data_IF_588268530904
#
_entry.id   IF_588268530904
#
_cell.length_a   1.000
_cell.length_b   1.000
_cell.length_c   1.000
_cell.angle_alpha   90.00
_cell.angle_beta   90.00
_cell.angle_gamma   90.00
#
_symmetry.space_group_name_H-M   'P 1'
#
loop_
_entity.id
_entity.type
_entity.pdbx_description
1 polymer ?
#
# COMPACT_ATOMS: atom_id res chain seq x y z
N UNK A 1 23.93 4.38 -5.10
CA UNK A 1 23.85 5.99 -5.03
C UNK A 1 24.21 7.00 -4.53
N UNK A 2 25.36 6.70 -3.18
CA UNK A 2 26.23 7.71 -2.72
C UNK A 2 27.19 8.14 -3.36
N UNK A 3 27.90 6.77 -4.11
CA UNK A 3 29.43 6.89 -5.02
C UNK A 3 29.09 7.64 -5.62
N UNK A 4 27.74 7.54 -6.53
CA UNK A 4 27.03 8.85 -7.99
C UNK A 4 27.75 10.18 -6.98
N UNK A 5 26.84 10.63 -6.18
CA UNK A 5 26.53 11.78 -5.15
C UNK A 5 28.12 12.13 -5.34
N UNK A 6 28.63 11.63 -4.42
CA UNK A 6 30.46 11.93 -4.29
C UNK A 6 31.22 12.36 -5.43
N UNK A 7 30.99 11.35 -6.46
CA UNK A 7 31.41 11.49 -7.79
C UNK A 7 31.20 13.35 -8.21
N UNK A 8 29.84 13.02 -8.15
CA UNK A 8 29.91 14.73 -8.52
C UNK A 8 29.70 15.95 -7.83
N UNK A 9 30.09 15.53 -6.64
CA UNK A 9 30.47 16.52 -5.81
C UNK A 9 32.33 16.83 -5.69
N UNK A 10 32.82 15.58 -6.40
CA UNK A 10 34.13 15.81 -6.27
C UNK A 10 34.37 16.61 -7.89
N UNK A 11 34.05 16.25 -8.79
CA UNK A 11 34.19 16.55 -9.98
C UNK A 11 33.42 18.47 -10.21
N UNK A 12 32.32 18.44 -9.42
CA UNK A 12 32.21 20.10 -9.18
C UNK A 12 32.84 21.21 -8.72
N UNK A 13 33.56 20.28 -7.28
CA UNK A 13 34.51 20.83 -6.89
C UNK A 13 35.59 21.29 -7.46
N UNK A 14 36.27 20.30 -8.02
CA UNK A 14 37.54 20.66 -8.72
C UNK A 14 37.29 21.33 -10.03
N UNK A 15 36.24 21.50 -10.84
CA UNK A 15 35.75 22.37 -11.72
C UNK A 15 35.85 23.56 -11.44
N UNK A 16 35.12 23.83 -10.00
CA UNK A 16 35.48 25.55 -9.43
C UNK A 16 36.87 25.47 -8.97
N UNK A 17 37.71 25.14 -8.39
CA UNK A 17 39.26 24.84 -8.14
C UNK A 17 39.85 25.52 -9.31
N UNK A 18 39.67 24.54 -10.41
CA UNK A 18 40.28 25.00 -11.42
C UNK A 18 40.13 26.78 -11.91
N UNK A 19 38.78 27.25 -11.39
CA UNK A 19 38.80 29.01 -12.04
C UNK A 19 38.94 29.83 -10.59
N UNK A 20 40.03 28.78 -9.98
CA UNK A 20 40.75 29.72 -8.37
C UNK A 20 41.87 30.92 -9.27
N UNK A 21 41.98 31.84 -8.51
CA UNK A 21 42.92 32.93 -8.55
C UNK A 21 43.86 31.96 -7.21
N UNK A 22 45.17 32.53 -7.65
CA UNK A 22 46.12 31.74 -6.21
C UNK A 22 45.40 32.23 -4.45
N UNK A 23 45.46 31.39 -3.68
CA UNK A 23 44.63 31.60 -3.04
C UNK A 23 45.55 30.56 -1.55
N UNK A 24 45.69 31.15 -0.63
CA UNK A 24 46.29 30.26 0.13
C UNK A 24 44.78 29.38 0.81
N UNK A 25 45.16 28.02 0.99
CA UNK A 25 44.37 27.04 1.32
C UNK A 25 42.71 27.08 0.64
N UNK A 26 43.16 27.49 -1.05
CA UNK A 26 41.48 27.34 -1.67
C UNK A 26 40.64 25.97 -1.37
N UNK A 27 41.37 24.62 -1.67
CA UNK A 27 40.52 23.53 -1.85
C UNK A 27 39.86 23.59 -0.02
N UNK A 28 40.23 23.69 0.78
CA UNK A 28 39.57 23.85 2.00
C UNK A 28 38.60 24.47 2.43
N UNK A 29 38.58 25.85 2.06
CA UNK A 29 37.61 27.42 1.78
C UNK A 29 36.52 26.85 0.88
N UNK A 30 36.75 26.00 0.11
CA UNK A 30 35.70 25.87 -1.10
C UNK A 30 35.11 24.73 -0.79
N UNK A 31 35.41 23.35 -0.31
CA UNK A 31 34.90 22.77 1.05
C UNK A 31 34.30 23.42 2.08
N UNK A 32 34.52 24.63 2.62
CA UNK A 32 34.06 24.87 3.87
C UNK A 32 32.69 25.58 3.11
N UNK A 33 32.43 26.41 2.09
CA UNK A 33 31.76 26.92 1.30
C UNK A 33 30.49 26.25 1.21
N UNK A 34 30.92 25.19 0.26
CA UNK A 34 30.38 24.11 0.01
C UNK A 34 29.42 23.55 1.01
N UNK A 35 30.10 22.87 2.60
CA UNK A 35 29.42 22.24 3.11
C UNK A 35 28.42 23.50 4.07
N UNK A 36 28.75 24.59 4.25
CA UNK A 36 28.25 25.76 4.77
C UNK A 36 26.68 25.95 3.71
N UNK A 37 26.63 25.85 2.15
CA UNK A 37 25.59 25.71 1.24
C UNK A 37 24.91 24.86 1.63
N UNK A 38 25.29 23.73 1.68
CA UNK A 38 24.71 22.29 2.07
C UNK A 38 23.86 21.94 3.27
N UNK A 39 24.07 22.67 4.06
CA UNK A 39 23.88 22.77 5.92
C UNK A 39 22.54 23.29 5.95
N UNK A 40 21.74 21.92 6.97
CA UNK A 40 20.51 21.84 6.98
C UNK A 40 20.36 21.63 8.51
N UNK A 41 19.29 22.80 9.03
CA UNK A 41 19.00 22.63 10.28
C UNK A 41 17.17 22.53 10.20
N UNK A 42 16.74 21.22 10.95
CA UNK A 42 15.35 20.98 11.68
C UNK A 42 14.76 21.22 12.80
N UNK A 43 13.60 22.00 12.48
CA UNK A 43 13.10 22.61 13.56
C UNK A 43 11.48 22.01 12.96
N UNK A 44 11.29 21.21 14.22
CA UNK A 44 10.00 20.73 14.33
C UNK A 44 9.53 19.89 13.44
N UNK A 45 10.53 18.84 12.82
CA UNK A 45 10.43 18.40 11.64
C UNK A 45 10.47 19.12 9.96
N UNK A 46 10.63 20.77 10.30
CA UNK A 46 10.55 21.58 8.93
C UNK A 46 12.05 21.44 8.72
N UNK A 47 12.82 21.60 7.38
CA UNK A 47 14.31 21.02 6.71
C UNK A 47 14.33 22.89 6.60
N UNK A 48 14.92 23.39 7.43
CA UNK A 48 15.17 25.39 7.15
C UNK A 48 16.96 25.17 6.62
N UNK A 49 17.21 25.85 5.28
CA UNK A 49 18.49 25.87 5.13
C UNK A 49 19.72 27.09 5.31
N UNK A 50 19.69 27.03 6.94
CA UNK A 50 20.29 28.02 7.82
C UNK A 50 21.76 28.42 6.92
N UNK A 51 22.62 27.47 6.47
CA UNK A 51 23.51 27.48 5.93
C UNK A 51 23.39 28.60 4.91
N UNK A 52 22.69 28.52 3.98
CA UNK A 52 22.37 29.46 3.18
C UNK A 52 22.25 31.03 3.86
N UNK A 53 21.28 31.15 4.53
CA UNK A 53 20.89 32.25 5.29
C UNK A 53 22.30 32.68 6.09
N UNK A 54 23.51 32.05 6.43
CA UNK A 54 24.70 32.21 6.70
C UNK A 54 25.59 32.85 5.91
N UNK A 55 25.45 32.25 4.79
CA UNK A 55 26.34 32.71 3.86
C UNK A 55 26.02 33.95 2.80
N UNK A 56 24.52 34.27 2.76
CA UNK A 56 24.18 35.59 2.80
C UNK A 56 24.33 36.87 3.54
N UNK A 57 24.07 36.35 4.88
CA UNK A 57 24.50 37.34 5.84
C UNK A 57 25.83 37.62 6.57
N UNK A 58 26.91 36.66 6.88
CA UNK A 58 27.86 36.67 7.80
C UNK A 58 29.05 36.26 6.90
N UNK A 59 28.82 35.40 5.59
CA UNK A 59 29.77 34.79 5.23
C UNK A 59 30.68 35.36 3.32
N UNK A 60 30.36 36.61 2.74
CA UNK A 60 30.55 36.80 1.74
C UNK A 60 31.90 36.90 1.48
N UNK A 61 32.00 36.61 0.40
CA UNK A 61 33.50 36.17 0.13
C UNK A 61 34.06 37.57 -0.38
N UNK A 62 35.41 37.98 -0.25
CA UNK A 62 35.89 39.20 -0.86
C UNK A 62 37.08 38.53 -1.73
N UNK A 63 37.92 37.28 -1.61
CA UNK A 63 38.80 36.93 -3.10
C UNK A 63 38.11 35.99 -3.06
N UNK A 64 38.33 35.29 -4.38
CA UNK A 64 37.41 34.24 -5.10
C UNK A 64 36.06 33.97 -5.37
N UNK A 65 35.63 35.28 -4.95
CA UNK A 65 33.82 35.62 -4.73
C UNK A 65 33.16 34.69 -5.27
N UNK A 66 33.72 34.53 -6.28
CA UNK A 66 32.77 33.76 -7.58
C UNK A 66 32.74 31.84 -7.08
N UNK A 67 33.91 31.56 -7.40
CA UNK A 67 34.43 30.20 -6.81
C UNK A 67 33.68 30.04 -5.55
N UNK A 68 33.74 30.30 -4.28
CA UNK A 68 33.27 30.08 -3.44
C UNK A 68 31.86 30.11 -3.07
N UNK A 69 31.28 31.37 -4.02
CA UNK A 69 29.22 31.33 -4.03
C UNK A 69 28.96 30.12 -4.72
N UNK A 70 29.79 29.85 -5.82
CA UNK A 70 29.55 28.44 -6.99
C UNK A 70 29.70 27.61 -5.81
N UNK A 71 30.56 27.43 -5.33
CA UNK A 71 30.78 26.19 -4.16
C UNK A 71 29.92 26.02 -3.13
N UNK A 72 29.08 27.27 -2.50
CA UNK A 72 28.39 27.49 -2.05
C UNK A 72 26.89 26.61 -2.63
N UNK A 73 26.49 27.90 -3.87
CA UNK A 73 25.59 26.62 -4.46
C UNK A 73 25.47 25.18 -5.07
N UNK A 74 26.80 24.91 -5.33
CA UNK A 74 26.84 23.09 -5.33
C UNK A 74 26.12 22.68 -4.56
N UNK A 75 26.56 23.10 -3.01
CA UNK A 75 26.07 22.71 -1.53
C UNK A 75 24.77 22.86 -1.73
N UNK A 76 24.40 23.69 -1.89
CA UNK A 76 22.17 23.95 -2.05
C UNK A 76 21.89 22.96 -3.25
N UNK A 77 22.31 22.57 -4.22
CA UNK A 77 22.09 21.97 -4.92
C UNK A 77 21.89 20.51 -4.53
N UNK A 78 23.25 19.73 -3.83
CA UNK A 78 22.93 18.70 -3.17
C UNK A 78 22.24 19.07 -2.60
N UNK A 79 21.55 19.57 -1.45
CA UNK A 79 20.66 19.50 -0.75
C UNK A 79 19.41 19.49 -0.92
N UNK A 80 18.92 20.16 -2.08
CA UNK A 80 17.53 20.51 -2.49
C UNK A 80 17.68 18.78 -3.34
N UNK A 81 18.30 18.21 -4.14
CA UNK A 81 18.12 16.73 -4.52
C UNK A 81 18.06 15.62 -3.44
N UNK A 82 18.66 16.38 -2.19
CA UNK A 82 17.98 15.13 -0.88
C UNK A 82 17.01 15.36 -0.43
N UNK A 83 16.32 16.80 -0.50
CA UNK A 83 15.27 16.91 -0.17
C UNK A 83 14.09 16.20 -1.24
N UNK A 84 14.62 16.68 -1.99
CA UNK A 84 13.48 16.14 -3.27
C UNK A 84 13.39 14.71 -3.78
N UNK A 85 14.73 13.88 -3.77
CA UNK A 85 14.83 12.78 -4.23
C UNK A 85 13.87 11.42 -3.68
N UNK A 86 13.72 11.68 -2.05
CA UNK A 86 12.42 11.41 -1.19
C UNK A 86 10.71 11.38 -1.93
N UNK A 87 10.88 12.11 -2.31
CA UNK A 87 9.22 12.41 -2.83
C UNK A 87 9.37 11.90 -4.30
N UNK A 88 10.12 11.95 -4.91
CA UNK A 88 10.22 11.49 -6.34
C UNK A 88 10.11 9.53 -6.54
N UNK A 89 11.29 9.21 -4.92
CA UNK A 89 11.44 7.87 -4.90
C UNK A 89 9.96 7.45 -4.45
N UNK A 90 9.26 7.97 -3.87
CA UNK A 90 7.81 8.03 -2.98
C UNK A 90 6.95 7.71 -4.08
N UNK A 91 7.11 8.93 -5.03
CA UNK A 91 5.64 9.20 -6.29
C UNK A 91 5.78 7.81 -7.80
N UNK A 92 7.04 7.31 -7.29
CA UNK A 92 7.48 6.36 -8.45
C UNK A 92 6.88 5.22 -8.04
N UNK A 93 7.16 4.75 -7.01
CA UNK A 93 6.80 3.80 -5.72
C UNK A 93 4.75 3.87 -5.56
N UNK A 94 4.73 4.93 -5.57
CA UNK A 94 3.29 4.71 -5.03
C UNK A 94 2.19 4.85 -6.41
N UNK A 95 2.90 5.15 -7.46
CA UNK A 95 2.21 4.62 -8.63
C UNK A 95 1.52 3.60 -9.01
N UNK A 96 0.06 3.43 -9.52
CA UNK A 96 -0.82 2.33 -9.76
C UNK A 96 -0.25 1.89 -10.71
N UNK A 97 -0.67 0.16 -10.55
CA UNK A 97 -0.07 -0.55 -11.48
C UNK A 97 -1.51 -1.13 -11.68
N UNK A 98 -1.75 -1.26 -13.39
CA UNK A 98 -2.80 -1.83 -13.79
C UNK A 98 -3.05 -3.06 -14.23
N UNK A 99 -3.79 -4.06 -13.88
CA UNK A 99 -3.68 -5.52 -14.41
C UNK A 99 -5.43 -5.81 -15.05
N UNK A 100 -5.27 -6.55 -16.21
CA UNK A 100 -6.64 -6.70 -16.49
C UNK A 100 -7.34 -7.67 -15.22
N UNK A 101 -8.35 -7.96 -15.35
CA UNK A 101 -9.80 -8.44 -14.63
C UNK A 101 -10.10 -9.77 -15.30
N UNK A 102 -10.38 -10.68 -15.04
CA UNK A 102 -10.88 -12.03 -15.65
C UNK A 102 -12.62 -11.70 -16.08
N UNK A 103 -13.27 -10.44 -15.23
CA UNK A 103 -15.05 -10.38 -15.38
C UNK A 103 -15.21 -9.59 -14.40
N UNK A 104 -16.12 -8.79 -14.96
CA UNK A 104 -16.65 -7.88 -13.48
C UNK A 104 -18.04 -8.17 -12.98
N UNK A 105 -18.40 -9.19 -13.57
CA UNK A 105 -19.29 -10.26 -12.89
C UNK A 105 -18.67 -11.66 -11.85
N UNK A 106 -19.34 -11.49 -10.54
CA UNK A 106 -18.58 -12.33 -8.84
C UNK A 106 -18.60 -13.89 -9.69
N UNK A 107 -19.57 -14.27 -10.18
CA UNK A 107 -20.02 -16.08 -10.58
C UNK A 107 -19.12 -16.39 -11.97
N UNK A 108 -18.88 -15.41 -12.49
CA UNK A 108 -17.38 -15.50 -13.60
C UNK A 108 -15.78 -15.14 -13.47
N UNK A 109 -15.79 -14.62 -12.40
CA UNK A 109 -14.08 -14.24 -11.69
C UNK A 109 -13.80 -14.88 -11.81
N UNK A 110 -12.36 -15.46 -12.17
CA UNK A 110 -11.10 -16.17 -11.41
C UNK A 110 -10.29 -15.90 -10.77
N UNK A 111 -10.58 -16.09 -9.83
CA UNK A 111 -9.97 -15.14 -8.39
C UNK A 111 -8.49 -15.48 -8.47
N UNK A 112 -8.07 -16.81 -8.99
CA UNK A 112 -6.87 -17.56 -8.91
C UNK A 112 -5.90 -16.77 -9.99
N UNK A 113 -6.61 -17.24 -11.02
CA UNK A 113 -6.33 -16.52 -12.34
C UNK A 113 -5.74 -15.14 -12.03
N UNK A 114 -6.48 -14.08 -12.04
CA UNK A 114 -6.32 -12.91 -11.47
C UNK A 114 -5.36 -12.29 -10.43
N UNK A 115 -5.29 -13.30 -9.09
CA UNK A 115 -4.36 -13.14 -8.38
C UNK A 115 -3.24 -13.75 -9.26
N UNK A 116 -2.97 -14.65 -9.86
CA UNK A 116 -1.15 -14.68 -10.30
C UNK A 116 -0.97 -14.04 -10.87
N UNK A 117 -2.29 -13.42 -11.97
CA UNK A 117 -1.71 -12.18 -12.82
C UNK A 117 -0.98 -10.66 -12.20
N UNK A 118 -1.81 -10.31 -10.67
CA UNK A 118 -1.31 -9.29 -9.84
C UNK A 118 0.08 -9.98 -9.01
N UNK A 119 0.12 -11.38 -8.86
CA UNK A 119 1.20 -11.32 -8.27
C UNK A 119 2.40 -11.43 -9.30
N UNK A 120 2.70 -11.32 -10.37
CA UNK A 120 3.42 -11.36 -11.26
C UNK A 120 3.61 -9.69 -11.27
N UNK A 121 2.67 -8.86 -11.26
CA UNK A 121 2.93 -7.45 -11.23
C UNK A 121 3.73 -6.38 -10.31
N UNK A 122 3.31 -7.20 -9.53
CA UNK A 122 3.80 -6.62 -7.83
C UNK A 122 5.66 -7.52 -7.42
N UNK A 123 6.46 -6.46 -7.32
CA UNK A 123 8.21 -7.31 -6.98
C UNK A 123 8.03 -8.36 -5.63
N UNK A 124 8.50 -9.09 -6.01
CA UNK A 124 8.11 -10.63 -5.15
C UNK A 124 9.30 -11.15 -4.46
N UNK A 125 9.57 -10.73 -3.47
CA UNK A 125 10.57 -11.21 -2.26
C UNK A 125 9.78 -11.94 -1.16
N UNK A 126 8.56 -11.58 -0.71
CA UNK A 126 7.74 -12.14 0.68
C UNK A 126 6.44 -12.81 0.39
N UNK A 127 6.21 -13.97 1.25
CA UNK A 127 4.70 -14.03 1.76
C UNK A 127 3.98 -13.06 1.77
N UNK A 128 2.59 -13.23 0.75
CA UNK A 128 1.77 -11.52 0.66
C UNK A 128 0.76 -12.60 1.95
N UNK A 129 0.21 -11.45 2.31
CA UNK A 129 -0.98 -12.14 3.43
C UNK A 129 -2.00 -11.14 3.32
N UNK A 130 -3.18 -11.52 3.23
CA UNK A 130 -4.72 -10.59 3.37
C UNK A 130 -4.99 -9.51 4.50
N UNK A 131 -5.07 -8.60 4.12
CA UNK A 131 -5.81 -7.91 5.89
C UNK A 131 -7.48 -7.11 5.49
N UNK A 132 -7.84 -7.03 4.78
CA UNK A 132 -9.23 -6.60 4.37
C UNK A 132 -9.75 -7.13 3.08
N UNK A 133 -10.77 -7.98 2.52
CA UNK A 133 -11.32 -8.46 1.58
C UNK A 133 -12.77 -7.94 1.68
N UNK A 134 -13.34 -7.31 0.70
CA UNK A 134 -14.65 -6.95 -0.11
C UNK A 134 -15.22 -6.78 -0.72
N UNK A 135 -16.12 -7.26 -1.51
CA UNK A 135 -17.03 -7.72 -2.76
C UNK A 135 -18.57 -7.57 -2.46
N UNK A 136 -19.35 -6.31 -2.97
CA UNK A 136 -20.45 -6.11 -3.01
C UNK A 136 -20.87 -6.26 -4.28
N UNK A 137 -21.61 -6.94 -4.50
CA UNK A 137 -22.72 -7.56 -5.83
C UNK A 137 -24.02 -7.90 -5.83
N UNK A 138 -24.70 -7.74 -6.89
CA UNK A 138 -26.18 -7.79 -7.28
C UNK A 138 -26.28 -9.48 -7.17
N UNK A 139 -28.22 -9.85 -7.38
CA UNK A 139 -28.36 -11.21 -7.22
C UNK A 139 -28.02 -11.54 -8.34
N UNK A 140 -27.42 -11.24 -9.95
CA UNK A 140 -27.13 -11.99 -11.05
C UNK A 140 -25.86 -12.15 -10.76
N UNK A 141 -24.68 -11.37 -10.12
CA UNK A 141 -23.03 -11.53 -9.41
C UNK A 141 -22.57 -10.60 -10.38
N UNK A 142 -23.60 -9.10 -10.70
CA UNK A 142 -23.22 -8.10 -11.10
C UNK A 142 -22.35 -7.46 -9.88
N UNK A 143 -21.06 -6.41 -10.24
CA UNK A 143 -20.31 -6.52 -9.06
C UNK A 143 -20.36 -4.94 -9.18
N UNK A 144 -20.57 -4.42 -7.63
CA UNK A 144 -20.78 -3.16 -7.63
C UNK A 144 -19.67 -2.02 -6.53
N UNK A 145 -18.86 -2.95 -6.17
CA UNK A 145 -17.40 -2.51 -5.45
C UNK A 145 -16.25 -4.01 -5.21
N UNK A 146 -15.35 -3.83 -5.42
CA UNK A 146 -14.50 -4.72 -5.32
C UNK A 146 -13.15 -4.16 -4.93
N UNK A 147 -12.75 -4.41 -3.48
CA UNK A 147 -11.28 -4.73 -3.41
C UNK A 147 -10.70 -4.88 -1.74
N UNK A 148 -9.55 -5.12 -1.99
CA UNK A 148 -8.72 -5.58 -0.85
C UNK A 148 -7.49 -5.33 -0.81
N UNK A 149 -6.78 -5.51 0.57
CA UNK A 149 -5.98 -5.14 0.71
C UNK A 149 -4.78 -6.25 1.29
N UNK A 150 -3.49 -6.38 1.14
CA UNK A 150 -2.53 -7.03 0.92
C UNK A 150 -1.39 -6.17 1.77
N UNK A 151 -0.95 -7.64 2.37
CA UNK A 151 0.30 -6.82 3.01
C UNK A 151 1.99 -7.96 3.07
N UNK A 152 2.56 -7.34 2.28
CA UNK A 152 4.29 -8.05 1.76
C UNK A 152 5.56 -7.13 2.32
N UNK A 153 6.61 -7.28 2.23
CA UNK A 153 7.63 -6.86 2.32
C UNK A 153 8.53 -7.03 1.23
N UNK A 154 9.06 -5.91 1.19
CA UNK A 154 10.35 -5.15 -0.21
C UNK A 154 11.43 -5.00 0.98
N UNK A 155 12.58 -6.14 1.08
CA UNK A 155 13.12 -5.94 1.79
C UNK A 155 13.17 -6.21 3.17
N UNK A 156 13.33 -4.78 3.98
CA UNK A 156 12.72 -4.50 5.08
C UNK A 156 11.73 -3.75 5.73
N UNK A 157 10.98 -3.56 4.33
CA UNK A 157 10.14 -2.61 4.34
C UNK A 157 8.94 -3.17 4.13
N UNK A 158 7.92 -2.80 4.86
CA UNK A 158 6.51 -3.47 5.23
C UNK A 158 5.56 -2.62 3.88
N UNK A 159 5.03 -3.22 2.80
CA UNK A 159 4.05 -2.58 1.98
C UNK A 159 2.78 -3.07 2.12
N UNK A 160 1.70 -2.24 1.92
CA UNK A 160 0.52 -2.12 1.57
C UNK A 160 0.15 -1.90 -0.06
N UNK A 161 -0.29 -3.06 -0.41
CA UNK A 161 -0.80 -2.81 -1.53
C UNK A 161 -2.66 -2.79 -1.19
N UNK A 162 -2.78 -1.70 -2.11
CA UNK A 162 -4.89 -1.98 -1.83
C UNK A 162 -4.73 -2.07 -3.27
N UNK A 163 -6.18 -3.26 -3.62
CA UNK A 163 -6.21 -3.86 -4.83
C UNK A 163 -7.54 -3.06 -5.29
N UNK A 164 -8.45 -2.44 -6.12
CA UNK A 164 -9.68 -1.77 -6.15
C UNK A 164 -9.40 -2.31 -7.75
N UNK A 165 -10.93 -2.65 -7.92
CA UNK A 165 -11.62 -2.84 -9.33
C UNK A 165 -12.09 -1.80 -9.52
N UNK A 166 -11.81 -1.74 -11.19
CA UNK A 166 -12.53 -0.77 -12.18
C UNK A 166 -13.43 -1.39 -13.16
N UNK A 167 -14.95 -1.55 -12.71
CA UNK A 167 -15.82 -2.31 -13.61
C UNK A 167 -15.75 -2.13 -14.82
N UNK A 168 -16.15 -0.66 -15.11
CA UNK A 168 -16.06 0.03 -16.45
C UNK A 168 -15.30 -0.39 -17.13
N UNK A 169 -14.23 -1.19 -17.01
CA UNK A 169 -12.80 -0.88 -17.71
C UNK A 169 -12.00 -2.40 -17.25
N UNK A 170 -13.20 -3.37 -16.55
CA UNK A 170 -12.53 -4.86 -16.16
C UNK A 170 -10.89 -4.76 -15.80
N UNK A 171 -10.65 -3.77 -14.87
CA UNK A 171 -9.37 -3.52 -14.32
C UNK A 171 -9.12 -3.59 -13.08
N UNK A 172 -8.05 -4.07 -12.93
CA UNK A 172 -7.71 -3.95 -10.82
C UNK A 172 -6.51 -2.34 -11.06
N UNK A 173 -6.90 -1.59 -10.12
CA UNK A 173 -5.94 -0.67 -9.97
C UNK A 173 -5.13 -1.21 -8.61
N UNK A 174 -3.83 -1.59 -8.59
CA UNK A 174 -2.79 -1.50 -7.41
C UNK A 174 -2.15 -0.52 -6.89
N UNK A 175 -2.30 -0.02 -5.76
CA UNK A 175 -1.88 1.23 -4.99
C UNK A 175 -0.89 -0.01 -4.19
N UNK A 176 0.56 0.83 -4.05
CA UNK A 176 1.38 0.89 -3.01
C UNK A 176 1.30 1.88 -2.09
N UNK A 177 1.89 1.20 -0.61
CA UNK A 177 1.72 2.40 0.35
C UNK A 177 3.05 1.28 0.95
N UNK A 178 3.96 2.46 1.62
CA UNK A 178 5.30 1.70 2.68
C UNK A 178 4.01 2.23 3.88
N UNK A 179 4.53 1.05 5.14
CA UNK A 179 4.03 1.29 6.64
C UNK A 179 4.83 0.99 7.38
N UNK A 180 4.56 1.46 8.66
CA UNK A 180 5.29 0.71 9.30
C UNK A 180 4.66 -0.64 10.26
N UNK A 181 6.07 -1.63 10.46
CA UNK A 181 5.63 -2.70 11.34
C UNK A 181 4.27 -2.91 12.13
N UNK A 182 3.23 -3.82 11.98
CA UNK A 182 1.89 -3.96 12.54
C UNK A 182 1.93 -5.21 13.25
N UNK A 183 1.57 -5.04 14.39
CA UNK A 183 1.34 -6.19 15.54
C UNK A 183 0.39 -7.60 15.18
N UNK A 184 -0.12 -7.41 14.33
CA UNK A 184 -1.44 -8.36 13.58
C UNK A 184 -1.13 -8.86 12.45
N UNK A 185 0.22 -8.77 11.64
CA UNK A 185 0.41 -9.21 10.19
C UNK A 185 0.65 -10.68 10.74
N UNK A 186 1.20 -11.55 11.66
CA UNK A 186 1.23 -12.44 12.30
C UNK A 186 -0.18 -13.52 11.94
N UNK A 187 -1.24 -12.73 12.54
CA UNK A 187 -2.40 -13.68 12.53
C UNK A 187 -3.30 -13.74 11.19
N UNK A 188 -2.69 -12.75 10.08
CA UNK A 188 -3.20 -12.87 8.68
C UNK A 188 -3.33 -14.09 7.99
N UNK A 189 -4.28 -14.61 6.85
CA UNK A 189 -3.85 -15.48 6.06
C UNK A 189 -2.99 -15.54 4.85
N UNK A 190 -2.66 -16.13 4.42
CA UNK A 190 -1.77 -16.06 3.04
C UNK A 190 -2.48 -15.64 2.03
N UNK A 191 -2.57 -14.56 1.12
CA UNK A 191 -2.92 -14.57 -0.30
C UNK A 191 -3.77 -15.76 -0.91
N UNK A 192 -2.45 -16.23 -0.76
CA UNK A 192 -2.95 -17.29 -1.86
C UNK A 192 -3.26 -18.39 -1.33
N UNK A 193 -3.24 -18.83 -0.04
CA UNK A 193 -4.50 -19.52 0.83
C UNK A 193 -6.04 -18.96 0.76
N UNK A 194 -5.70 -17.75 0.92
CA UNK A 194 -7.14 -16.83 0.88
C UNK A 194 -8.17 -17.04 -0.63
N UNK A 195 -7.70 -16.85 -1.59
CA UNK A 195 -8.21 -17.22 -2.55
C UNK A 195 -8.15 -18.58 -3.51
N UNK A 196 -7.58 -19.48 -3.30
CA UNK A 196 -7.57 -20.87 -3.14
C UNK A 196 -8.92 -21.73 -2.70
N UNK A 197 -9.43 -21.16 -1.40
CA UNK A 197 -10.68 -21.26 -1.00
C UNK A 197 -11.99 -20.35 -1.08
N UNK A 198 -11.79 -19.37 -1.59
CA UNK A 198 -12.55 -18.23 -1.94
C UNK A 198 -13.08 -19.13 -3.17
N UNK A 199 -12.85 -19.69 -3.60
CA UNK A 199 -13.02 -20.36 -5.26
C UNK A 199 -14.38 -21.47 -4.65
N UNK A 200 -14.14 -21.92 -3.61
CA UNK A 200 -15.05 -22.69 -3.05
C UNK A 200 -16.27 -22.25 -2.25
N UNK A 201 -16.29 -20.94 -2.28
CA UNK A 201 -17.54 -20.33 -1.69
C UNK A 201 -18.42 -20.11 -2.89
N UNK A 202 -19.77 -20.92 -2.57
CA UNK A 202 -20.89 -20.71 -3.60
C UNK A 202 -21.66 -19.50 -3.15
N UNK A 203 -21.57 -18.32 -3.15
CA UNK A 203 -22.39 -17.16 -2.74
C UNK A 203 -24.03 -17.58 -3.24
N UNK A 204 -24.28 -18.13 -4.38
CA UNK A 204 -25.30 -18.21 -4.54
C UNK A 204 -26.35 -18.80 -3.57
N UNK A 205 -26.09 -19.49 -2.69
CA UNK A 205 -26.53 -20.39 -1.78
C UNK A 205 -27.27 -19.65 -0.53
N UNK A 206 -27.24 -18.15 -0.53
CA UNK A 206 -28.01 -17.38 0.11
C UNK A 206 -29.35 -16.96 -0.26
N UNK A 207 -29.84 -17.77 -1.35
CA UNK A 207 -30.87 -17.08 -2.50
C UNK A 207 -32.45 -17.58 -1.74
N UNK A 208 -32.57 -18.10 -0.43
CA UNK A 208 -33.73 -18.54 -0.35
C UNK A 208 -34.76 -17.71 0.48
N UNK A 209 -34.72 -16.67 0.62
CA UNK A 209 -35.94 -15.86 1.30
C UNK A 209 -36.42 -14.53 0.84
N UNK A 210 -37.57 -14.81 0.90
CA UNK A 210 -38.56 -13.70 0.37
C UNK A 210 -38.07 -12.06 0.78
N UNK A 211 -38.14 -11.41 0.23
CA UNK A 211 -37.87 -9.67 0.90
C UNK A 211 -37.75 -8.84 0.29
N UNK A 212 -37.42 -7.59 0.68
CA UNK A 212 -36.43 -6.45 -0.25
C UNK A 212 -34.91 -6.18 -0.26
N UNK A 213 -34.61 -7.46 -1.60
CA UNK A 213 -33.44 -7.10 -1.59
C UNK A 213 -32.40 -6.20 -2.27
N UNK A 214 -31.48 -5.85 -1.66
CA UNK A 214 -30.62 -4.61 -2.45
C UNK A 214 -29.36 -5.08 -2.96
N UNK A 215 -28.67 -5.41 -2.48
CA UNK A 215 -27.32 -6.35 -2.47
C UNK A 215 -26.45 -7.43 -1.95
N UNK A 216 -25.75 -8.29 -2.44
CA UNK A 216 -24.98 -9.47 -1.05
C UNK A 216 -23.63 -8.27 -1.17
N UNK A 217 -22.86 -8.82 0.11
CA UNK A 217 -21.22 -8.67 0.48
C UNK A 217 -21.09 -9.72 0.76
N UNK A 218 -19.19 -10.30 -0.03
CA UNK A 218 -18.50 -11.04 0.74
C UNK A 218 -17.48 -10.16 1.43
N UNK A 219 -17.39 -10.43 2.89
CA UNK A 219 -16.21 -9.85 3.32
C UNK A 219 -15.23 -10.64 4.73
N UNK A 220 -13.88 -10.13 4.56
CA UNK A 220 -13.11 -10.95 5.23
C UNK A 220 -12.00 -10.04 5.80
N UNK A 221 -11.67 -10.03 7.35
CA UNK A 221 -10.35 -9.58 7.57
C UNK A 221 -9.02 -10.14 7.38
N UNK A 222 -8.96 -11.26 7.22
CA UNK A 222 -8.25 -12.35 6.26
C UNK A 222 -7.51 -12.95 8.01
N UNK A 223 -7.90 -12.60 8.95
CA UNK A 223 -7.24 -12.62 10.39
C UNK A 223 -8.09 -14.24 10.95
N UNK A 224 -7.00 -14.79 11.58
CA UNK A 224 -7.35 -16.05 12.13
C UNK A 224 -7.89 -15.65 13.69
N UNK A 225 -9.02 -15.85 13.96
CA UNK A 225 -10.16 -15.61 14.88
C UNK A 225 -10.82 -16.78 15.37
N UNK A 226 -11.57 -17.02 16.70
CA UNK A 226 -12.44 -17.43 17.42
C UNK A 226 -13.46 -16.86 17.59
N UNK A 227 -14.78 -17.97 17.08
CA UNK A 227 -16.20 -17.55 16.85
C UNK A 227 -16.68 -18.35 18.06
N UNK A 228 -17.68 -18.20 18.87
CA UNK A 228 -18.79 -18.85 19.43
C UNK A 228 -20.03 -18.29 18.91
N UNK A 229 -20.46 -17.31 18.07
CA UNK A 229 -21.73 -16.91 17.71
C UNK A 229 -22.45 -18.19 17.16
N UNK A 230 -23.93 -17.24 17.40
CA UNK A 230 -24.95 -18.08 17.02
C UNK A 230 -25.67 -17.98 15.53
N UNK A 231 -24.73 -17.79 14.81
CA UNK A 231 -24.93 -18.13 13.31
C UNK A 231 -24.39 -19.02 12.35
N UNK A 232 -25.23 -18.93 11.01
CA UNK A 232 -24.95 -20.02 10.12
C UNK A 232 -23.47 -20.33 9.82
N UNK A 233 -23.05 -21.43 10.48
CA UNK A 233 -21.57 -21.50 10.41
C UNK A 233 -21.34 -22.78 9.76
N UNK A 234 -20.73 -22.36 8.19
CA UNK A 234 -19.99 -23.84 7.20
C UNK A 234 -18.79 -24.02 7.74
N UNK A 235 -17.59 -24.85 7.30
CA UNK A 235 -16.56 -25.20 7.56
C UNK A 235 -16.23 -25.86 6.27
N UNK A 236 -14.77 -25.45 6.30
CA UNK A 236 -14.04 -25.88 4.69
C UNK A 236 -13.55 -27.38 5.56
N UNK A 237 -13.63 -28.79 4.91
CA UNK A 237 -12.92 -29.51 5.47
C UNK A 237 -12.96 -31.16 4.17
N UNK A 238 -11.56 -31.00 3.87
CA UNK A 238 -11.55 -32.43 2.70
C UNK A 238 -12.06 -31.70 1.53
N UNK A 239 -12.10 -30.70 1.23
CA UNK A 239 -12.48 -30.40 -0.26
C UNK A 239 -13.89 -29.63 -0.02
N UNK A 240 -14.91 -29.92 1.05
CA UNK A 240 -16.22 -29.66 0.99
C UNK A 240 -16.46 -28.56 2.40
N UNK A 241 -17.67 -27.94 1.91
CA UNK A 241 -17.95 -27.34 2.92
C UNK A 241 -19.06 -28.29 3.88
N UNK A 242 -18.98 -27.86 4.86
CA UNK A 242 -20.05 -28.72 6.09
C UNK A 242 -20.35 -27.77 6.95
N UNK A 243 -22.17 -27.70 6.94
CA UNK A 243 -22.83 -26.91 8.32
C UNK A 243 -22.32 -27.08 9.13
N UNK A 244 -21.60 -26.33 10.43
CA UNK A 244 -21.35 -26.49 11.51
C UNK A 244 -22.40 -26.67 12.80
N UNK A 245 -22.13 -27.55 13.55
CA UNK A 245 -23.55 -27.67 14.54
C UNK A 245 -23.02 -26.98 15.65
N UNK A 246 -23.70 -26.07 16.21
CA UNK A 246 -23.97 -25.02 17.36
C UNK A 246 -22.78 -25.78 19.01
N UNK A 247 -23.24 -27.52 19.10
CA UNK A 247 -21.78 -28.24 19.73
C UNK A 247 -20.96 -28.49 19.35
N UNK A 248 -20.51 -27.79 18.00
CA UNK A 248 -19.27 -27.75 17.77
C UNK A 248 -18.61 -26.43 17.90
N UNK A 249 -18.88 -25.56 18.50
CA UNK A 249 -18.75 -24.45 18.83
C UNK A 249 -18.17 -23.92 20.36
N UNK A 250 -16.25 -23.77 20.36
CA UNK A 250 -16.24 -22.52 19.81
C UNK A 250 -15.35 -22.75 18.32
N UNK A 251 -15.26 -22.24 17.19
CA UNK A 251 -15.10 -22.30 15.83
C UNK A 251 -13.17 -21.47 16.23
N UNK A 252 -12.41 -22.11 15.34
CA UNK A 252 -11.25 -21.21 15.08
C UNK A 252 -10.79 -21.76 13.73
N UNK A 253 -10.26 -20.52 13.39
CA UNK A 253 -9.74 -20.03 11.77
C UNK A 253 -10.42 -18.77 10.78
N UNK A 254 -9.47 -18.78 9.87
CA UNK A 254 -10.24 -17.06 9.50
C UNK A 254 -11.27 -17.83 8.87
N UNK A 255 -11.84 -16.58 8.58
CA UNK A 255 -13.46 -16.93 7.97
C UNK A 255 -13.79 -15.83 6.86
N UNK A 256 -14.76 -16.17 5.47
CA UNK A 256 -15.27 -15.03 4.92
C UNK A 256 -16.43 -15.01 5.43
N UNK A 257 -17.27 -14.02 5.27
CA UNK A 257 -18.52 -13.40 5.49
C UNK A 257 -19.52 -13.38 4.53
N UNK A 258 -20.94 -13.61 4.22
CA UNK A 258 -21.45 -13.18 3.34
C UNK A 258 -22.80 -12.74 4.04
N UNK A 259 -23.06 -11.67 3.08
CA UNK A 259 -24.20 -10.76 3.99
C UNK A 259 -25.57 -10.74 2.81
N UNK A 260 -26.73 -10.83 3.11
CA UNK A 260 -27.63 -10.15 2.27
C UNK A 260 -27.75 -8.68 2.68
N UNK A 261 -27.85 -7.77 1.89
CA UNK A 261 -28.17 -5.97 2.49
C UNK A 261 -29.33 -5.88 2.19
N UNK A 262 -30.42 -5.63 3.14
CA UNK A 262 -31.80 -5.29 3.14
C UNK A 262 -32.17 -4.05 3.49
N UNK A 263 -32.89 -3.14 2.12
CA UNK A 263 -32.67 -1.54 2.24
C UNK A 263 -33.93 -1.21 3.44
N UNK A 264 -33.31 -0.59 4.82
CA UNK A 264 -34.48 -0.42 5.77
C UNK A 264 -35.30 0.99 5.88
N UNK A 265 -34.66 1.66 5.31
CA UNK A 265 -35.07 3.43 5.08
C UNK A 265 -34.73 4.18 3.75
N UNK A 266 -35.44 4.84 3.29
CA UNK A 266 -34.89 6.03 1.95
C UNK A 266 -35.81 7.43 2.52
N UNK A 267 -34.43 8.06 2.52
CA UNK A 267 -34.56 9.71 2.89
C UNK A 267 -34.47 10.40 1.68
N UNK A 268 -34.49 11.64 1.30
CA UNK A 268 -33.95 12.03 -0.22
C UNK A 268 -32.67 12.44 -0.32
N UNK A 269 -31.76 12.19 0.69
CA UNK A 269 -30.36 12.77 0.86
C UNK A 269 -29.70 11.20 1.40
N UNK A 270 -30.10 10.39 1.79
CA UNK A 270 -29.31 8.90 2.16
C UNK A 270 -30.42 7.63 1.94
N UNK A 271 -30.02 6.21 1.71
CA UNK A 271 -30.07 4.90 1.61
C UNK A 271 -29.80 4.85 2.93
N UNK A 272 -30.58 3.91 3.58
CA UNK A 272 -29.90 2.99 4.44
C UNK A 272 -30.04 1.20 4.46
N UNK A 273 -28.96 0.72 5.27
CA UNK A 273 -29.33 -0.69 4.65
C UNK A 273 -28.43 -1.68 6.09
N UNK A 274 -29.46 -2.56 6.09
CA UNK A 274 -28.73 -3.60 7.14
C UNK A 274 -28.72 -4.91 7.01
N UNK A 275 -27.48 -5.51 7.34
CA UNK A 275 -26.75 -7.53 6.93
C UNK A 275 -27.68 -7.70 7.47
N UNK A 276 -28.45 -9.06 6.86
CA UNK A 276 -29.39 -10.11 7.35
C UNK A 276 -28.93 -11.41 6.97
N UNK A 277 -28.76 -12.11 7.61
CA UNK A 277 -28.51 -13.57 6.35
C UNK A 277 -27.69 -13.77 6.36
N UNK A 278 -26.66 -13.47 7.42
CA UNK A 278 -25.17 -13.61 7.61
C UNK A 278 -25.03 -15.19 7.42
N UNK A 279 -23.89 -15.62 6.83
CA UNK A 279 -23.18 -16.91 6.51
C UNK A 279 -21.62 -16.64 6.82
N UNK A 280 -21.23 -18.17 7.71
CA UNK A 280 -20.05 -17.42 8.01
C UNK A 280 -18.94 -18.51 7.43
N UNK A 281 -18.40 -18.67 6.37
CA UNK A 281 -17.31 -19.67 5.58
C UNK A 281 -16.01 -19.61 6.39
N UNK A 282 -15.61 -20.98 7.26
CA UNK A 282 -14.76 -20.86 8.01
C UNK A 282 -13.47 -22.34 7.32
N UNK A 283 -12.22 -21.66 7.65
CA UNK A 283 -11.12 -22.18 7.20
C UNK A 283 -10.42 -22.39 8.58
N UNK A 284 -9.92 -24.03 8.71
CA UNK A 284 -8.75 -23.75 9.32
C UNK A 284 -7.33 -24.15 8.94
N UNK A 285 -6.46 -23.71 10.24
CA UNK A 285 -4.75 -23.69 10.06
C UNK A 285 -4.65 -25.35 9.79
N UNK A 286 -3.79 -25.19 8.67
CA UNK A 286 -3.44 -27.05 8.66
C UNK A 286 -2.09 -26.82 9.34
#
# INVERSE_FOLDING_TARGET
MWVIRLLIIICGLVYIYNQCEKEDNVVLKLIGYFLLGSFLFRFNGIPIPVGMIVFFILAEPTVNKEAKTRAAYLGVVILLIGIISPMISNYIFERPVKVDASSSNLYMLNFKEDWGAIKEKIESQSIKKIRNFRVSYEKDGEIREFHYEIIGYSGNEMILYKVKMLLDKQIYLINAKKMSLQDQYERLVSVDKFFEVLEEINPKEIDNSEGNLDYYILLSSGQYTTSSEYVTHFQYIDGNMTPVDTTELPISGFYISNYRMTKISETPTSISHIGTDTIYYWFKQW
#
